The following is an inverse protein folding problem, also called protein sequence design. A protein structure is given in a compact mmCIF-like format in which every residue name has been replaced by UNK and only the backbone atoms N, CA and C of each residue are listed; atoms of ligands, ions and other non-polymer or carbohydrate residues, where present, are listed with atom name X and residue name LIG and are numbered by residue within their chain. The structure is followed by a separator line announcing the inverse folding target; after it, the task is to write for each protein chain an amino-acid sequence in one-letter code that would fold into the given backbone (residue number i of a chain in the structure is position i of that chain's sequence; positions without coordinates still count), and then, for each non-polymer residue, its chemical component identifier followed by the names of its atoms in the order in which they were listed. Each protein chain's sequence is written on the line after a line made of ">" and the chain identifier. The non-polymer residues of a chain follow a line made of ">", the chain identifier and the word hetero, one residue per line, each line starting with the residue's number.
data_IF_670261861534
#
_entry.id   IF_670261861534
#
_cell.length_a   1.000
_cell.length_b   1.000
_cell.length_c   1.000
_cell.angle_alpha   90.00
_cell.angle_beta   90.00
_cell.angle_gamma   90.00
#
_symmetry.space_group_name_H-M   'P 1'
#
loop_
_entity.id
_entity.type
_entity.pdbx_description
1 polymer ?
#
# COMPACT_ATOMS: atom_id res chain seq x y z
N UNK A 1 -34.65 -23.67 -50.68
CA UNK A 1 -35.34 -21.89 -50.45
C UNK A 1 -33.59 -21.54 -49.37
N UNK A 2 -32.50 -20.92 -50.55
CA UNK A 2 -31.41 -20.39 -49.60
C UNK A 2 -31.79 -19.30 -49.18
N UNK A 3 -32.15 -19.25 -47.50
CA UNK A 3 -31.89 -17.37 -47.15
C UNK A 3 -31.17 -17.24 -47.09
N UNK A 4 -31.29 -16.02 -47.96
CA UNK A 4 -30.33 -14.63 -47.60
C UNK A 4 -29.71 -14.43 -46.49
N UNK A 5 -28.49 -14.64 -46.11
CA UNK A 5 -27.97 -14.42 -45.00
C UNK A 5 -28.56 -12.32 -44.98
N UNK A 6 -28.92 -11.81 -43.79
CA UNK A 6 -28.65 -10.55 -43.33
C UNK A 6 -27.92 -9.43 -43.19
N UNK A 7 -28.04 -9.04 -44.29
CA UNK A 7 -26.70 -7.75 -44.39
C UNK A 7 -26.19 -7.31 -43.54
N UNK A 8 -24.77 -7.32 -42.92
CA UNK A 8 -24.27 -6.72 -41.32
C UNK A 8 -25.02 -5.21 -41.31
N UNK A 9 -25.25 -5.14 -40.19
CA UNK A 9 -25.81 -4.10 -40.02
C UNK A 9 -24.25 -3.04 -39.65
N UNK A 10 -24.84 -2.13 -40.28
CA UNK A 10 -24.28 -0.53 -40.81
C UNK A 10 -24.07 0.17 -39.87
N UNK A 11 -24.78 0.11 -38.57
CA UNK A 11 -25.02 0.82 -37.49
C UNK A 11 -23.39 0.93 -36.75
N UNK A 12 -22.92 2.13 -37.09
CA UNK A 12 -21.48 2.30 -36.36
C UNK A 12 -21.38 2.27 -34.83
N UNK A 13 -22.71 2.46 -34.42
CA UNK A 13 -22.46 2.63 -32.78
C UNK A 13 -23.00 0.86 -32.68
N UNK A 14 -22.94 0.00 -33.01
CA UNK A 14 -23.11 -1.73 -32.83
C UNK A 14 -22.60 -1.84 -31.89
N UNK A 15 -23.33 -1.77 -30.54
CA UNK A 15 -22.61 -1.80 -29.48
C UNK A 15 -21.23 -3.10 -29.35
N UNK A 16 -20.09 -1.96 -29.40
CA UNK A 16 -18.87 -3.55 -29.05
C UNK A 16 -19.35 -3.57 -27.88
N UNK A 17 -19.23 -5.09 -27.77
CA UNK A 17 -19.09 -6.02 -26.17
C UNK A 17 -18.06 -5.86 -25.37
N UNK A 18 -18.53 -5.01 -24.34
CA UNK A 18 -17.35 -4.51 -23.52
C UNK A 18 -15.93 -5.21 -22.96
N UNK A 19 -14.79 -4.89 -23.28
CA UNK A 19 -13.71 -5.98 -23.18
C UNK A 19 -13.62 -6.01 -21.86
N UNK A 20 -12.76 -6.78 -21.41
CA UNK A 20 -12.41 -6.62 -19.69
C UNK A 20 -11.43 -6.07 -19.61
N UNK A 21 -10.99 -5.09 -20.25
CA UNK A 21 -10.47 -3.78 -19.90
C UNK A 21 -11.04 -2.68 -19.57
N UNK A 22 -12.22 -2.39 -20.35
CA UNK A 22 -13.67 -1.46 -20.01
C UNK A 22 -14.19 -1.62 -19.05
N UNK A 23 -14.14 -2.72 -18.25
CA UNK A 23 -15.08 -3.39 -17.08
C UNK A 23 -13.69 -2.82 -16.04
N UNK A 24 -12.16 -2.54 -16.27
CA UNK A 24 -11.43 -2.41 -15.52
C UNK A 24 -11.22 -0.40 -14.67
N UNK A 25 -11.21 -0.62 -13.41
CA UNK A 25 -11.63 0.67 -12.80
C UNK A 25 -10.25 1.08 -13.27
N UNK A 26 -10.17 2.57 -13.28
CA UNK A 26 -9.64 3.70 -14.18
C UNK A 26 -8.86 4.52 -12.81
N UNK A 27 -7.56 5.45 -12.93
CA UNK A 27 -7.26 6.31 -12.20
C UNK A 27 -7.75 6.72 -10.70
N UNK A 28 -9.36 7.71 -11.47
CA UNK A 28 -10.15 8.38 -10.51
C UNK A 28 -10.51 7.49 -9.38
N UNK A 29 -11.26 6.41 -9.05
CA UNK A 29 -11.50 6.02 -8.27
C UNK A 29 -10.52 5.21 -7.17
N UNK A 30 -9.87 4.86 -8.04
CA UNK A 30 -8.51 4.53 -7.33
C UNK A 30 -7.73 5.00 -6.77
N UNK A 31 -7.80 6.20 -7.15
CA UNK A 31 -6.69 7.60 -6.01
C UNK A 31 -8.19 7.94 -5.21
N UNK A 32 -9.56 8.25 -5.45
CA UNK A 32 -10.50 8.51 -4.30
C UNK A 32 -10.38 7.37 -3.03
N UNK A 33 -10.17 5.93 -3.64
CA UNK A 33 -9.92 4.87 -2.30
C UNK A 33 -8.34 5.13 -1.68
N UNK A 34 -7.36 5.06 -2.03
CA UNK A 34 -6.18 5.48 -1.40
C UNK A 34 -6.07 6.76 -0.74
N UNK A 35 -6.95 8.07 -1.53
CA UNK A 35 -7.48 9.15 -0.61
C UNK A 35 -8.09 8.43 1.07
N UNK A 36 -8.84 7.86 1.16
CA UNK A 36 -9.79 7.37 1.85
C UNK A 36 -9.20 6.06 2.90
N UNK A 37 -8.34 5.36 2.35
CA UNK A 37 -6.98 4.31 2.63
C UNK A 37 -6.39 5.22 3.43
N UNK A 38 -6.15 6.74 3.17
CA UNK A 38 -4.99 6.96 4.15
C UNK A 38 -5.54 7.77 5.13
N UNK A 39 -6.35 8.13 5.07
CA UNK A 39 -7.26 8.63 6.02
C UNK A 39 -7.73 7.81 7.66
N UNK A 40 -8.05 6.14 7.01
CA UNK A 40 -7.75 5.00 7.80
C UNK A 40 -6.58 4.74 8.32
N UNK A 41 -6.10 4.69 7.43
CA UNK A 41 -4.42 4.47 8.39
C UNK A 41 -3.97 5.84 9.45
N UNK A 42 -4.25 6.69 9.15
CA UNK A 42 -4.06 7.95 9.65
C UNK A 42 -4.60 7.47 11.08
N UNK A 43 -6.00 7.12 11.42
CA UNK A 43 -6.82 6.69 12.40
C UNK A 43 -5.98 5.34 13.06
N UNK A 44 -5.83 4.49 12.59
CA UNK A 44 -5.28 3.36 13.06
C UNK A 44 -4.07 3.95 13.51
N UNK A 45 -2.83 4.88 12.72
CA UNK A 45 -1.70 5.06 13.52
C UNK A 45 -2.19 5.99 15.32
N UNK A 46 -3.25 7.07 14.88
CA UNK A 46 -3.02 7.93 16.42
C UNK A 46 -3.93 7.02 17.59
N UNK A 47 -5.13 5.62 17.37
CA UNK A 47 -5.16 5.10 17.97
C UNK A 47 -4.10 4.16 18.60
N UNK A 48 -2.87 3.67 18.14
CA UNK A 48 -1.72 3.15 18.47
C UNK A 48 -1.23 4.18 19.24
N UNK A 49 -0.87 5.18 18.86
CA UNK A 49 0.31 6.17 19.81
C UNK A 49 -0.23 6.64 20.97
N UNK A 50 -1.78 6.24 21.23
CA UNK A 50 -2.53 6.29 22.22
C UNK A 50 -2.63 5.29 23.04
N UNK A 51 -2.81 4.06 22.55
CA UNK A 51 -2.32 3.11 23.02
C UNK A 51 -0.59 2.41 24.00
N UNK A 52 -0.17 2.94 22.71
CA UNK A 52 1.77 2.76 23.23
C UNK A 52 1.94 3.80 24.36
N UNK A 53 1.27 5.17 24.11
CA UNK A 53 1.38 6.43 25.80
C UNK A 53 0.27 5.49 26.60
N UNK A 54 -0.74 4.90 26.59
CA UNK A 54 -1.37 4.57 28.07
C UNK A 54 -0.57 3.53 28.53
N UNK A 55 0.12 2.15 27.82
CA UNK A 55 1.10 1.32 28.42
C UNK A 55 1.83 1.73 28.60
N UNK A 56 2.38 2.46 28.64
CA UNK A 56 4.34 2.94 28.32
C UNK A 56 4.89 2.49 27.61
N UNK A 57 4.82 1.83 26.66
CA UNK A 57 5.48 0.50 25.91
C UNK A 57 6.54 1.22 25.20
N UNK A 58 6.89 2.35 24.94
CA UNK A 58 8.40 2.94 24.88
C UNK A 58 8.95 3.40 25.57
N UNK A 59 8.44 3.04 27.14
CA UNK A 59 9.26 3.20 28.08
C UNK A 59 10.32 1.99 28.47
N UNK A 60 10.22 0.71 28.12
CA UNK A 60 11.07 -0.30 28.10
C UNK A 60 12.29 0.08 28.11
N UNK A 61 13.66 -0.04 29.29
CA UNK A 61 14.86 -0.02 29.13
C UNK A 61 15.25 -0.32 27.79
N UNK A 62 14.96 -0.98 27.30
CA UNK A 62 15.77 -1.97 26.22
C UNK A 62 15.46 -1.17 24.69
N UNK A 63 14.70 -0.53 24.86
CA UNK A 63 14.18 0.20 23.90
C UNK A 63 14.55 1.46 23.80
N UNK A 64 14.56 2.01 25.28
CA UNK A 64 15.19 3.21 25.32
C UNK A 64 16.73 3.17 25.08
N UNK A 65 17.52 2.60 25.22
CA UNK A 65 18.55 2.31 25.28
C UNK A 65 19.30 2.30 23.70
N UNK A 66 18.70 1.16 22.64
CA UNK A 66 19.04 0.64 21.40
C UNK A 66 18.81 2.14 20.58
N UNK A 67 17.58 3.43 21.18
CA UNK A 67 17.29 4.52 20.49
C UNK A 67 18.16 5.68 21.00
N UNK A 68 18.01 5.20 22.01
CA UNK A 68 19.30 6.53 22.23
C UNK A 68 20.67 6.39 21.45
N UNK A 69 20.92 5.17 21.45
CA UNK A 69 22.12 5.05 20.35
C UNK A 69 22.15 5.01 19.31
N UNK A 70 20.83 4.78 18.85
CA UNK A 70 20.44 5.27 17.12
C UNK A 70 20.39 6.86 17.19
N UNK A 71 20.13 7.27 17.60
CA UNK A 71 19.56 8.76 17.62
C UNK A 71 20.47 9.75 18.27
N UNK A 72 21.96 8.90 18.93
CA UNK A 72 22.71 9.81 19.56
C UNK A 72 24.10 10.11 18.18
N UNK A 73 23.63 9.27 17.38
CA UNK A 73 24.33 9.03 16.19
C UNK A 73 23.83 9.92 14.87
N UNK A 74 22.49 10.62 15.26
CA UNK A 74 21.97 11.40 14.00
C UNK A 74 21.96 12.73 15.66
N UNK A 75 22.82 13.82 14.65
CA UNK A 75 22.52 15.08 15.31
C UNK A 75 21.05 15.58 14.47
N UNK A 76 20.26 15.10 15.49
CA UNK A 76 18.70 15.15 14.89
C UNK A 76 18.49 16.35 15.66
N UNK A 77 18.15 17.53 14.68
CA UNK A 77 17.19 18.64 15.21
C UNK A 77 17.99 19.81 15.82
N UNK A 78 19.30 19.85 16.02
CA UNK A 78 19.53 20.87 17.11
C UNK A 78 18.92 21.13 18.45
N UNK A 79 18.04 20.06 18.64
CA UNK A 79 17.17 20.36 19.91
C UNK A 79 18.30 20.10 21.52
N UNK A 80 18.11 21.22 21.91
CA UNK A 80 17.97 20.81 23.61
C UNK A 80 18.34 19.53 24.54
N UNK A 81 19.21 18.88 24.75
CA UNK A 81 19.30 17.72 25.18
C UNK A 81 17.96 17.21 25.93
N UNK A 82 17.19 18.43 27.01
CA UNK A 82 16.20 18.13 27.72
C UNK A 82 14.93 17.68 27.07
N UNK A 83 14.70 18.99 26.32
CA UNK A 83 13.86 18.89 25.38
C UNK A 83 13.63 17.55 24.71
N UNK A 84 15.12 16.80 24.27
CA UNK A 84 15.04 15.42 23.46
C UNK A 84 14.58 14.85 24.14
N UNK A 85 15.00 14.81 25.58
CA UNK A 85 15.00 13.48 26.18
C UNK A 85 13.33 13.72 26.80
N UNK A 86 12.29 14.74 27.11
CA UNK A 86 10.94 14.40 27.30
C UNK A 86 10.38 14.23 26.58
N UNK A 87 10.60 14.77 25.15
CA UNK A 87 9.83 14.72 24.08
C UNK A 87 10.00 12.26 23.39
N UNK A 88 10.99 12.07 23.84
CA UNK A 88 11.64 10.67 23.24
C UNK A 88 10.31 9.40 23.32
N UNK A 89 9.53 9.46 24.90
CA UNK A 89 8.80 8.60 24.42
C UNK A 89 7.36 8.36 23.58
N UNK A 90 7.11 10.03 22.98
CA UNK A 90 6.13 10.04 22.19
C UNK A 90 6.61 9.99 20.49
N UNK A 91 7.96 10.02 20.61
CA UNK A 91 8.75 9.83 19.18
C UNK A 91 8.83 8.51 19.12
N UNK A 92 9.27 7.97 20.43
CA UNK A 92 8.94 6.12 20.78
C UNK A 92 7.78 5.70 19.94
N UNK A 93 6.65 6.20 20.51
CA UNK A 93 5.35 5.76 20.60
C UNK A 93 4.93 5.96 18.85
N UNK A 94 5.13 7.28 18.06
CA UNK A 94 4.55 7.34 16.84
C UNK A 94 5.68 6.92 15.31
N UNK A 95 7.06 6.12 16.46
CA UNK A 95 7.62 5.10 15.79
C UNK A 95 7.18 3.91 15.50
N UNK A 96 6.92 3.51 16.57
CA UNK A 96 6.32 2.10 16.33
C UNK A 96 4.92 2.22 15.51
N UNK A 97 3.75 2.95 16.23
CA UNK A 97 2.99 3.31 15.70
C UNK A 97 3.08 3.43 14.12
N UNK A 98 3.79 4.12 13.70
CA UNK A 98 3.90 4.41 12.03
C UNK A 98 4.72 3.35 11.11
N UNK A 99 5.00 2.08 11.72
CA UNK A 99 5.68 1.17 11.53
C UNK A 99 4.37 0.07 11.70
N UNK A 100 3.77 -0.12 12.42
CA UNK A 100 2.88 -1.21 12.74
C UNK A 100 1.20 -0.70 12.05
N UNK A 101 1.29 0.14 11.77
CA UNK A 101 -0.35 0.35 11.82
C UNK A 101 -0.56 -0.07 10.02
N UNK A 102 0.43 0.46 9.22
CA UNK A 102 0.32 -0.07 7.78
C UNK A 102 0.51 -1.78 7.69
N UNK A 103 1.16 -2.14 8.77
CA UNK A 103 1.46 -3.53 8.50
C UNK A 103 0.01 -4.01 9.23
N UNK A 104 -1.16 -3.77 10.02
CA UNK A 104 -2.07 -4.01 10.24
C UNK A 104 -3.29 -3.70 9.35
N UNK A 105 -3.38 -2.38 8.86
CA UNK A 105 -3.92 -1.95 7.40
C UNK A 105 -4.20 -2.70 6.19
N UNK A 106 -2.86 -3.18 5.90
CA UNK A 106 -2.54 -3.17 4.46
C UNK A 106 -3.30 -5.15 4.59
N UNK A 107 -2.73 -5.62 5.60
CA UNK A 107 -2.98 -6.88 6.02
C UNK A 107 -4.97 -7.02 5.63
N UNK A 108 -5.52 -5.83 5.85
CA UNK A 108 -7.12 -6.39 5.60
C UNK A 108 -6.90 -6.02 4.18
N UNK A 109 -6.45 -5.97 3.46
CA UNK A 109 -6.35 -5.88 2.10
C UNK A 109 -5.80 -6.97 1.31
N UNK A 110 -4.87 -8.04 2.37
CA UNK A 110 -4.35 -9.27 1.95
C UNK A 110 -5.17 -10.30 1.78
N UNK A 111 -6.47 -10.03 2.97
CA UNK A 111 -7.46 -11.09 3.62
C UNK A 111 -8.39 -11.02 2.79
N UNK A 112 -8.86 -9.81 2.55
CA UNK A 112 -10.29 -9.61 1.95
C UNK A 112 -10.07 -9.36 0.33
N UNK A 113 -9.45 -9.24 0.02
CA UNK A 113 -9.42 -8.90 -1.67
C UNK A 113 -9.57 -7.29 -1.87
N UNK A 114 -9.67 -6.52 -0.79
CA UNK A 114 -10.13 -4.56 -1.13
C UNK A 114 -9.64 -4.10 0.30
N UNK A 115 -8.64 -2.95 0.33
CA UNK A 115 -8.28 -2.32 1.34
C UNK A 115 -10.17 -1.54 1.76
N UNK A 116 -10.20 -1.14 3.35
CA UNK A 116 -11.42 -0.51 3.62
C UNK A 116 -11.69 0.58 2.46
N UNK A 117 -11.24 1.60 2.19
CA UNK A 117 -11.32 2.64 1.17
C UNK A 117 -12.01 1.96 -0.31
N UNK A 118 -11.00 1.04 -1.03
CA UNK A 118 -11.71 0.37 -1.80
C UNK A 118 -13.37 -0.16 -1.44
N UNK A 119 -13.67 -0.96 -0.64
CA UNK A 119 -15.02 -1.30 -0.11
C UNK A 119 -15.92 -0.46 -0.05
N UNK A 120 -15.30 0.85 0.63
CA UNK A 120 -16.28 1.79 0.75
C UNK A 120 -16.99 2.66 -1.37
N UNK A 121 -15.69 2.41 -1.94
CA UNK A 121 -15.79 2.70 -3.10
C UNK A 121 -16.69 1.57 -4.00
N UNK A 122 -16.82 0.48 -3.52
CA UNK A 122 -17.01 -0.99 -3.80
C UNK A 122 -16.07 -1.40 -5.10
N UNK A 123 -14.85 -1.46 -4.88
CA UNK A 123 -14.02 -1.73 -5.49
C UNK A 123 -13.34 -3.26 -5.20
N UNK A 124 -12.77 -3.82 -5.63
CA UNK A 124 -12.22 -4.90 -5.17
C UNK A 124 -10.86 -5.51 -6.40
N UNK A 125 -9.89 -6.17 -5.39
CA UNK A 125 -9.27 -6.65 -6.64
C UNK A 125 -9.26 -8.23 -7.00
N UNK A 126 -9.52 -8.29 -8.18
CA UNK A 126 -9.87 -9.69 -8.96
C UNK A 126 -8.22 -9.82 -10.12
N UNK A 127 -8.19 -10.96 -10.57
CA UNK A 127 -7.50 -11.34 -11.68
C UNK A 127 -7.47 -10.32 -12.41
N UNK A 128 -6.98 -10.28 -13.59
CA UNK A 128 -6.73 -9.33 -15.04
C UNK A 128 -7.93 -10.16 -15.70
N UNK A 129 -8.27 -11.29 -15.79
CA UNK A 129 -9.09 -11.92 -16.58
C UNK A 129 -10.74 -11.57 -15.92
N UNK A 130 -10.56 -10.86 -14.26
CA UNK A 130 -12.28 -10.84 -13.99
C UNK A 130 -12.18 -12.10 -12.80
N UNK A 131 -11.58 -12.91 -12.79
CA UNK A 131 -12.03 -13.75 -11.88
C UNK A 131 -11.57 -13.32 -10.60
N UNK A 132 -12.25 -14.04 -9.48
CA UNK A 132 -11.96 -13.84 -8.25
C UNK A 132 -10.69 -14.34 -8.23
N UNK A 133 -9.32 -13.17 -7.76
CA UNK A 133 -7.95 -13.31 -7.31
C UNK A 133 -7.94 -14.18 -6.12
N UNK A 134 -6.89 -15.35 -5.85
CA UNK A 134 -6.46 -16.25 -4.67
C UNK A 134 -6.19 -15.16 -3.49
N UNK A 135 -5.99 -15.46 -2.47
CA UNK A 135 -5.41 -14.66 -1.06
C UNK A 135 -3.93 -14.80 -1.56
N UNK A 136 -3.63 -15.86 -1.74
CA UNK A 136 -1.66 -15.80 -2.17
C UNK A 136 -1.49 -14.57 -3.07
N UNK A 137 -2.25 -14.87 -3.97
CA UNK A 137 -1.77 -13.39 -5.32
C UNK A 137 -2.19 -12.11 -4.78
N UNK A 138 -3.22 -12.11 -3.88
CA UNK A 138 -3.89 -10.89 -3.40
C UNK A 138 -2.75 -10.45 -2.19
N UNK A 139 -2.05 -11.44 -1.58
CA UNK A 139 -0.83 -11.42 -0.47
C UNK A 139 0.56 -11.01 -0.97
N UNK A 140 1.04 -11.28 -2.23
CA UNK A 140 2.02 -11.14 -2.88
C UNK A 140 1.97 -9.64 -3.54
N UNK A 141 1.02 -9.32 -4.39
CA UNK A 141 0.04 -8.18 -4.71
C UNK A 141 0.61 -6.61 -3.72
N UNK A 142 0.40 -7.05 -2.48
CA UNK A 142 0.50 -6.56 -0.93
C UNK A 142 1.67 -6.02 -0.63
N UNK A 143 2.88 -7.56 -0.59
CA UNK A 143 3.36 -7.33 -0.67
C UNK A 143 4.97 -6.56 -0.98
N UNK A 144 4.53 -6.61 -2.39
CA UNK A 144 5.29 -6.09 -3.87
C UNK A 144 4.80 -4.55 -3.03
N UNK A 145 3.64 -3.84 -2.87
CA UNK A 145 3.31 -2.59 -2.54
C UNK A 145 4.04 -2.10 -1.22
N UNK A 146 4.20 -2.86 -0.24
CA UNK A 146 4.90 -2.71 1.02
C UNK A 146 6.50 -3.22 0.74
N UNK A 147 6.95 -3.42 -0.30
CA UNK A 147 8.10 -3.75 0.02
C UNK A 147 9.57 -3.25 0.74
N UNK A 148 9.00 -1.91 0.07
CA UNK A 148 10.03 -0.43 0.49
C UNK A 148 10.02 -0.43 2.33
N UNK A 149 9.38 -0.77 2.60
CA UNK A 149 8.50 -0.78 4.27
C UNK A 149 9.31 -2.08 4.87
N UNK A 150 8.91 -2.79 4.13
CA UNK A 150 9.85 -4.39 4.74
C UNK A 150 11.50 -4.55 4.59
N UNK A 151 12.45 -3.57 3.29
CA UNK A 151 13.61 -3.13 3.45
C UNK A 151 13.89 -2.25 4.28
N UNK A 152 12.92 -1.28 4.68
CA UNK A 152 13.15 -0.35 6.12
C UNK A 152 12.95 -0.66 7.43
N UNK A 153 12.15 -1.85 7.65
CA UNK A 153 12.52 -3.05 9.04
C UNK A 153 14.00 -3.75 8.42
N UNK A 154 14.28 -4.19 8.09
CA UNK A 154 15.59 -5.20 7.40
C UNK A 154 16.86 -4.14 7.97
N UNK A 155 16.53 -2.44 7.35
CA UNK A 155 17.27 -1.60 8.06
C UNK A 155 17.66 -1.55 9.57
N UNK A 156 16.58 -1.75 10.37
CA UNK A 156 16.76 -1.59 12.20
C UNK A 156 17.43 -2.75 12.63
N UNK A 157 17.84 -3.78 11.68
CA UNK A 157 18.34 -5.21 12.32
C UNK A 157 19.30 -4.53 12.60
N UNK A 158 20.84 -4.80 13.87
CA UNK A 158 21.89 -4.30 14.10
C UNK A 158 22.74 -5.01 12.79
N UNK A 159 23.04 -4.29 11.58
CA UNK A 159 24.09 -4.75 10.56
C UNK A 159 25.44 -3.24 10.44
N UNK A 160 26.26 -3.64 9.93
CA UNK A 160 27.13 -3.14 9.47
C UNK A 160 26.69 -1.47 9.13
N UNK A 161 27.03 -0.14 9.47
CA UNK A 161 26.71 0.87 8.98
C UNK A 161 26.77 0.96 7.33
N UNK A 162 27.43 0.24 6.62
CA UNK A 162 27.57 0.40 5.26
C UNK A 162 26.23 -0.88 4.34
N UNK A 163 25.95 -1.78 5.45
CA UNK A 163 24.47 -2.22 4.40
C UNK A 163 23.29 -1.94 4.94
N UNK A 164 23.46 -0.94 6.24
CA UNK A 164 22.35 -0.20 6.69
C UNK A 164 21.91 0.97 5.47
N UNK A 165 22.97 1.52 5.30
CA UNK A 165 22.82 2.58 3.81
C UNK A 165 22.24 2.12 2.80
N UNK A 166 22.99 1.02 2.30
CA UNK A 166 22.39 0.29 0.68
C UNK A 166 21.22 0.09 0.85
N UNK A 167 20.45 -0.78 2.13
CA UNK A 167 18.96 -1.06 2.74
C UNK A 167 18.43 -0.09 2.27
N UNK A 168 18.59 1.38 2.83
CA UNK A 168 17.64 2.26 3.11
C UNK A 168 18.11 3.04 1.53
N UNK A 169 18.87 3.12 0.78
CA UNK A 169 18.88 3.71 -1.00
C UNK A 169 17.92 3.04 -1.21
N UNK A 170 18.37 1.72 -1.39
CA UNK A 170 17.65 0.45 -2.12
C UNK A 170 15.78 0.81 -2.35
N UNK A 171 15.64 1.08 -0.84
CA UNK A 171 14.18 1.36 0.14
C UNK A 171 13.54 2.38 -0.59
N UNK A 172 14.61 3.33 -0.86
CA UNK A 172 14.03 4.81 -1.61
C UNK A 172 13.75 4.65 -3.07
N UNK A 173 15.21 3.89 -3.74
CA UNK A 173 15.03 3.96 -5.13
C UNK A 173 13.28 2.91 -5.55
N UNK A 174 13.02 1.84 -4.61
CA UNK A 174 11.87 1.38 -5.11
C UNK A 174 10.68 1.24 -4.63
N UNK A 175 10.79 2.69 -3.55
CA UNK A 175 9.91 3.36 -3.08
C UNK A 175 9.14 4.61 -4.19
N UNK A 176 10.54 4.94 -5.16
CA UNK A 176 10.30 5.66 -6.22
C UNK A 176 9.54 5.39 -7.44
N UNK A 177 9.74 4.25 -7.84
CA UNK A 177 9.57 2.64 -8.70
C UNK A 177 7.71 2.55 -8.23
N UNK A 178 7.22 2.11 -7.35
CA UNK A 178 5.73 1.67 -6.88
C UNK A 178 5.24 3.11 -7.08
N UNK A 179 5.64 4.52 -6.71
CA UNK A 179 5.58 5.25 -7.07
C UNK A 179 5.00 5.87 -8.94
N UNK A 180 5.99 5.84 -8.97
CA UNK A 180 5.73 5.80 -10.89
C UNK A 180 5.30 4.94 -11.39
N UNK A 181 5.45 3.51 -11.25
CA UNK A 181 4.49 2.67 -11.07
C UNK A 181 2.88 2.29 -11.14
N UNK A 182 2.49 3.18 -9.82
CA UNK A 182 1.12 3.92 -9.79
C UNK A 182 0.91 4.80 -10.88
N UNK A 183 1.18 5.24 -12.17
CA UNK A 183 0.87 6.02 -12.70
C UNK A 183 0.52 5.19 -14.11
N UNK A 184 1.02 4.10 -14.14
CA UNK A 184 1.06 3.22 -15.65
C UNK A 184 -0.47 2.64 -15.50
N UNK A 185 -0.90 2.99 -14.45
CA UNK A 185 -2.89 2.75 -14.67
C UNK A 185 -3.66 3.60 -15.36
N UNK A 186 -3.00 4.97 -15.89
CA UNK A 186 -3.25 5.60 -16.71
C UNK A 186 -3.43 5.01 -18.46
N UNK A 187 -2.74 3.92 -18.51
CA UNK A 187 -2.49 3.47 -19.86
C UNK A 187 -3.77 2.79 -19.62
N UNK A 188 -3.80 2.48 -21.34
CA UNK A 188 -5.29 1.72 -21.65
C UNK A 188 -5.75 0.05 -21.28
N UNK A 189 -4.24 -0.31 -20.68
CA UNK A 189 -4.61 -1.55 -19.15
C UNK A 189 -5.56 -0.96 -17.99
N UNK A 190 -5.44 0.19 -17.46
CA UNK A 190 -5.72 0.52 -16.53
C UNK A 190 -5.22 -0.61 -15.77
N UNK A 191 -3.67 -0.47 -15.10
CA UNK A 191 -3.27 -2.02 -14.25
C UNK A 191 -2.08 -0.86 -13.79
N UNK A 192 -1.89 -0.85 -12.31
CA UNK A 192 -0.39 -0.53 -12.36
C UNK A 192 0.83 -1.36 -11.96
N UNK A 193 1.92 -0.87 -11.70
CA UNK A 193 2.95 -2.00 -11.69
C UNK A 193 2.54 -3.40 -10.94
N UNK A 194 2.51 -2.82 -9.75
CA UNK A 194 2.12 -4.13 -9.08
C UNK A 194 1.18 -4.92 -9.46
N UNK A 195 0.22 -4.68 -9.76
CA UNK A 195 -0.98 -5.15 -10.31
C UNK A 195 -0.38 -5.78 -11.54
N UNK A 196 0.38 -5.56 -12.30
CA UNK A 196 0.44 -6.34 -13.70
C UNK A 196 2.08 -7.36 -12.72
N UNK A 197 2.90 -7.05 -12.61
CA UNK A 197 3.58 -8.42 -11.55
C UNK A 197 2.65 -9.51 -10.94
N UNK A 198 1.64 -8.94 -10.46
CA UNK A 198 0.77 -10.06 -9.93
C UNK A 198 -0.10 -10.40 -10.40
N UNK A 199 -0.43 -9.96 -11.49
CA UNK A 199 -1.16 -10.26 -12.98
C UNK A 199 -2.93 -10.35 -12.10
N UNK A 200 -2.87 -9.00 -11.25
CA UNK A 200 -3.85 -8.41 -11.03
C UNK A 200 -4.91 -7.00 -11.69
N UNK A 201 -6.23 -6.98 -11.41
CA UNK A 201 -6.68 -5.71 -11.74
C UNK A 201 -7.95 -5.73 -10.68
N UNK A 202 -8.31 -3.81 -10.78
CA UNK A 202 -9.18 -3.69 -10.27
C UNK A 202 -10.41 -3.55 -10.66
N UNK A 203 -11.63 -3.98 -10.08
CA UNK A 203 -12.74 -4.21 -10.46
C UNK A 203 -14.09 -3.69 -9.79
N UNK A 204 -15.30 -2.91 -10.16
CA UNK A 204 -16.36 -3.12 -9.14
C UNK A 204 -16.58 -4.12 -8.53
N UNK A 205 -17.12 -4.40 -7.31
CA UNK A 205 -17.31 -5.11 -6.90
C UNK A 205 -18.44 -6.58 -7.42
N UNK A 206 -19.08 -5.71 -8.01
CA UNK A 206 -20.22 -6.79 -8.59
C UNK A 206 -19.71 -6.90 -10.39
N UNK A 207 -18.56 -6.83 -10.67
CA UNK A 207 -18.23 -7.39 -11.99
C UNK A 207 -17.06 -8.24 -12.10
N UNK A 208 -16.73 -8.74 -10.65
CA UNK A 208 -15.77 -9.91 -10.39
C UNK A 208 -16.60 -11.71 -10.69
N UNK A 209 -16.22 -12.21 -11.14
CA UNK A 209 -16.64 -13.50 -11.03
C UNK A 209 -15.89 -15.07 -10.45
#
# INVERSE_FOLDING_TARGET
>A
MNEIPPPPSTNPFAHRQPTIEDRRVGFGPRLGAWALDQLGLWLVTIVLVLIFMAFELGQTPFIKESLRELLSGMKVFGLPREIFNDSMPYLLAMLYAGFISPIIYWSIEAFTGASPGKRILKLRIGREDGAIAEPSIIAMRTGIKLSDRILKLGALIPVADAIARGITSASSLVEIVIIIGCFIVLSAKKQALHDMIARTAVFRANETF
#
